data_IF_657115865427
#
_entry.id   IF_657115865427
#
_cell.length_a   1.000
_cell.length_b   1.000
_cell.length_c   1.000
_cell.angle_alpha   90.00
_cell.angle_beta   90.00
_cell.angle_gamma   90.00
#
_symmetry.space_group_name_H-M   'P 1'
#
loop_
_entity.id
_entity.type
_entity.pdbx_description
1 polymer ?
#
# COMPACT_ATOMS: atom_id res chain seq x y z
N UNK A 1 3.47 -1.74 -24.06
CA UNK A 1 4.50 -2.91 -24.53
C UNK A 1 5.25 -1.85 -25.66
N UNK A 2 6.20 -2.17 -25.31
CA UNK A 2 6.82 -1.14 -26.52
C UNK A 2 7.52 -2.87 -27.41
N UNK A 3 7.16 -2.36 -28.94
CA UNK A 3 8.02 -3.47 -29.43
C UNK A 3 9.66 -3.16 -30.13
N UNK A 4 10.35 -3.62 -30.83
CA UNK A 4 11.37 -3.54 -31.01
C UNK A 4 12.37 -4.77 -32.15
N UNK A 5 12.77 -4.02 -32.82
CA UNK A 5 13.91 -4.92 -33.84
C UNK A 5 14.79 -4.93 -33.91
N UNK A 6 15.99 -5.35 -33.35
CA UNK A 6 17.16 -5.65 -33.04
C UNK A 6 18.01 -5.97 -35.24
N UNK A 7 17.86 -7.10 -35.38
CA UNK A 7 18.05 -7.18 -37.19
C UNK A 7 17.74 -6.05 -37.59
N UNK A 8 16.64 -5.53 -37.72
CA UNK A 8 16.24 -4.19 -38.69
C UNK A 8 16.81 -2.50 -37.94
N UNK A 9 17.31 -2.90 -36.67
CA UNK A 9 17.53 -1.70 -36.01
C UNK A 9 16.05 -0.55 -35.72
N UNK A 10 14.95 -1.15 -35.58
CA UNK A 10 13.51 -0.76 -35.48
C UNK A 10 13.59 -0.40 -33.84
N UNK A 11 13.34 0.44 -33.21
CA UNK A 11 12.91 1.06 -32.40
C UNK A 11 13.99 0.98 -31.46
N UNK A 12 15.38 0.85 -31.21
CA UNK A 12 16.37 0.88 -30.72
C UNK A 12 16.45 2.00 -30.14
N UNK A 13 16.36 2.83 -30.81
CA UNK A 13 16.32 4.47 -30.11
C UNK A 13 15.30 5.09 -29.16
N UNK A 14 14.34 4.28 -28.86
CA UNK A 14 13.39 4.50 -28.08
C UNK A 14 13.65 3.47 -26.63
N UNK A 15 14.67 2.47 -26.54
CA UNK A 15 15.21 1.64 -25.67
C UNK A 15 15.78 2.68 -24.38
N UNK A 16 16.41 3.54 -24.56
CA UNK A 16 17.13 4.21 -23.61
C UNK A 16 16.28 5.19 -22.41
N UNK A 17 15.20 6.12 -23.21
CA UNK A 17 14.59 6.81 -23.29
C UNK A 17 13.32 6.33 -22.28
N UNK A 18 13.08 4.85 -22.69
CA UNK A 18 12.38 3.95 -21.84
C UNK A 18 12.29 3.72 -20.28
N UNK A 19 14.30 2.97 -20.59
CA UNK A 19 14.67 2.27 -19.07
C UNK A 19 14.85 3.67 -18.14
N UNK A 20 15.36 5.15 -18.56
CA UNK A 20 15.15 6.05 -18.01
C UNK A 20 13.88 6.63 -17.15
N UNK A 21 12.93 6.30 -17.68
CA UNK A 21 10.93 6.20 -17.31
C UNK A 21 11.08 5.35 -16.22
N UNK A 22 11.73 3.86 -16.87
CA UNK A 22 11.05 2.93 -15.95
C UNK A 22 12.23 2.83 -14.77
N UNK A 23 13.57 3.46 -14.49
CA UNK A 23 14.25 4.00 -13.49
C UNK A 23 13.62 4.80 -12.24
N UNK A 24 13.33 5.85 -13.37
CA UNK A 24 12.65 7.15 -12.31
C UNK A 24 11.39 7.19 -11.82
N UNK A 25 10.39 6.13 -11.96
CA UNK A 25 9.19 5.10 -11.73
C UNK A 25 9.40 4.51 -10.51
N UNK A 26 10.60 3.22 -10.62
CA UNK A 26 11.30 2.86 -9.65
C UNK A 26 11.50 3.66 -8.32
N UNK A 27 12.15 4.39 -8.19
CA UNK A 27 13.26 5.52 -7.55
C UNK A 27 12.43 6.63 -6.93
N UNK A 28 10.75 6.51 -7.50
CA UNK A 28 10.18 7.80 -6.85
C UNK A 28 10.16 7.70 -5.47
N UNK A 29 10.37 8.92 -5.43
CA UNK A 29 9.73 9.40 -3.52
C UNK A 29 8.74 10.15 -3.34
N UNK A 30 8.07 8.92 -2.52
CA UNK A 30 6.74 9.32 -1.87
C UNK A 30 6.69 9.94 -0.76
N UNK A 31 6.64 10.95 -0.59
CA UNK A 31 6.31 11.65 0.59
C UNK A 31 5.23 11.14 1.49
N UNK A 32 5.42 11.19 3.10
CA UNK A 32 4.33 10.65 3.95
C UNK A 32 3.27 11.49 3.94
N UNK A 33 3.22 12.66 4.02
CA UNK A 33 1.93 13.49 3.75
C UNK A 33 1.50 13.41 2.47
N UNK A 34 1.91 12.87 1.16
CA UNK A 34 0.78 12.64 0.30
C UNK A 34 0.74 10.94 0.31
N UNK A 35 1.09 10.01 1.53
CA UNK A 35 0.69 8.61 1.07
C UNK A 35 -0.39 8.52 1.99
N UNK A 36 -0.57 9.56 3.40
CA UNK A 36 -1.81 9.16 4.36
C UNK A 36 -2.38 10.33 3.27
N UNK A 37 -2.73 11.39 2.75
CA UNK A 37 -3.76 12.14 1.44
C UNK A 37 -4.21 11.10 0.87
N UNK A 38 -3.61 10.33 0.14
CA UNK A 38 -3.82 9.14 -0.98
C UNK A 38 -4.67 7.90 -0.33
N UNK A 39 -4.02 7.67 0.75
CA UNK A 39 -4.98 6.57 1.67
C UNK A 39 -6.06 7.17 1.85
N UNK A 40 -6.70 8.08 2.45
CA UNK A 40 -7.77 8.69 3.34
C UNK A 40 -8.55 8.97 1.56
N UNK A 41 -7.97 9.88 0.86
CA UNK A 41 -8.92 9.91 -0.73
C UNK A 41 -9.04 8.55 -0.74
N UNK A 42 -8.38 7.75 -0.90
CA UNK A 42 -9.16 6.28 -1.71
C UNK A 42 -10.10 5.06 -0.40
N UNK A 43 -9.81 5.78 0.52
CA UNK A 43 -10.91 5.03 1.49
C UNK A 43 -12.18 6.08 1.24
N UNK A 44 -12.39 7.28 1.13
CA UNK A 44 -14.21 8.05 0.85
C UNK A 44 -14.31 7.79 0.18
N UNK A 45 -13.53 7.38 -1.49
CA UNK A 45 -14.03 6.68 -2.58
C UNK A 45 -14.54 5.64 -2.24
N UNK A 46 -13.81 4.24 -2.01
CA UNK A 46 -14.57 3.24 -1.54
C UNK A 46 -14.01 2.61 -0.26
N UNK A 47 -15.00 2.97 0.65
CA UNK A 47 -14.79 2.48 2.19
C UNK A 47 -14.37 1.28 2.13
N UNK A 48 -13.18 1.09 2.96
CA UNK A 48 -12.47 -0.48 3.80
C UNK A 48 -14.18 -1.73 4.24
N UNK A 49 -13.76 -2.73 3.44
CA UNK A 49 -15.04 -3.67 4.13
C UNK A 49 -15.18 -3.74 5.59
N UNK A 50 -16.51 -4.11 6.07
CA UNK A 50 -16.03 -4.02 7.51
C UNK A 50 -15.97 -6.24 7.76
N UNK A 51 -15.67 -6.43 8.90
CA UNK A 51 -15.42 -7.61 9.42
C UNK A 51 -15.67 -7.86 10.51
N UNK A 52 -16.83 -8.95 11.06
CA UNK A 52 -18.05 -8.52 11.96
C UNK A 52 -18.08 -7.19 12.12
N UNK A 53 -18.46 -6.66 13.48
CA UNK A 53 -18.95 -5.62 13.63
C UNK A 53 -17.74 -3.90 13.48
N UNK A 54 -16.53 -4.54 13.11
CA UNK A 54 -15.57 -3.62 12.95
C UNK A 54 -15.31 -3.27 11.45
N UNK A 55 -15.08 -2.25 11.45
CA UNK A 55 -14.83 -1.17 10.08
C UNK A 55 -12.88 -1.52 10.27
N UNK A 56 -12.54 -1.76 9.19
CA UNK A 56 -10.99 -1.69 8.64
C UNK A 56 -10.64 -0.24 8.38
N UNK A 57 -9.68 0.29 9.23
CA UNK A 57 -9.13 1.54 9.26
C UNK A 57 -7.48 1.61 8.67
N UNK A 58 -7.94 1.98 7.49
CA UNK A 58 -6.45 2.78 7.40
C UNK A 58 -5.98 3.92 7.83
N UNK A 59 -4.72 3.67 8.57
CA UNK A 59 -4.37 4.83 9.66
C UNK A 59 -3.45 5.66 9.06
N UNK A 60 -2.39 5.41 8.84
CA UNK A 60 -1.07 5.79 8.29
C UNK A 60 -0.34 5.09 7.30
N UNK A 61 0.49 5.59 6.40
CA UNK A 61 1.27 5.27 5.73
C UNK A 61 2.87 5.39 5.79
N UNK A 62 3.81 5.14 5.06
CA UNK A 62 4.94 5.63 5.09
C UNK A 62 5.63 4.84 3.81
N UNK A 63 7.07 5.30 3.24
CA UNK A 63 7.35 4.39 2.24
C UNK A 63 8.40 3.83 2.83
N UNK A 64 8.41 2.51 2.42
CA UNK A 64 10.03 1.74 3.31
C UNK A 64 10.92 1.33 2.16
N UNK A 65 10.94 1.67 1.12
CA UNK A 65 12.27 1.16 0.31
C UNK A 65 11.56 1.89 -1.31
N UNK A 66 12.66 1.69 -2.19
CA UNK A 66 12.41 2.16 -3.49
C UNK A 66 13.25 0.83 -4.27
N UNK A 67 12.57 0.60 -5.61
CA UNK A 67 13.26 0.19 -6.30
C UNK A 67 12.41 -1.43 -6.07
N UNK A 68 11.49 -1.50 -6.50
CA UNK A 68 10.22 -0.84 -6.82
C UNK A 68 9.80 -0.19 -5.48
N UNK A 69 9.14 1.07 -5.36
CA UNK A 69 8.46 2.07 -4.96
C UNK A 69 7.45 0.77 -3.64
N UNK A 70 7.99 0.80 -2.00
CA UNK A 70 7.18 0.19 -1.59
C UNK A 70 6.83 1.03 -0.29
N UNK A 71 5.07 0.51 -0.36
CA UNK A 71 4.28 1.30 0.79
C UNK A 71 3.96 0.71 2.56
N UNK A 72 4.34 1.17 3.46
CA UNK A 72 3.70 0.62 4.44
C UNK A 72 2.73 1.07 5.15
N UNK A 73 1.93 0.62 5.38
CA UNK A 73 0.40 0.75 5.54
C UNK A 73 -0.11 0.13 7.01
N UNK A 74 -0.35 1.41 8.37
CA UNK A 74 -0.92 1.01 9.12
C UNK A 74 -2.20 0.99 9.43
N UNK A 75 -2.95 0.45 10.17
CA UNK A 75 -3.95 0.63 10.61
C UNK A 75 -4.80 -0.84 11.19
N UNK A 76 -6.04 -0.86 11.09
CA UNK A 76 -6.87 -1.67 12.15
C UNK A 76 -7.45 -3.12 11.89
N UNK A 77 -6.95 -4.20 11.64
CA UNK A 77 -7.36 -5.18 10.76
C UNK A 77 -7.12 -5.31 9.57
N UNK A 78 -6.04 -4.16 9.16
CA UNK A 78 -5.49 -4.95 7.68
C UNK A 78 -5.05 -6.43 7.15
N UNK A 79 -4.88 -6.83 8.35
CA UNK A 79 -4.74 -8.84 8.11
C UNK A 79 -5.60 -9.56 7.37
N UNK A 80 -7.27 -8.79 7.59
CA UNK A 80 -8.51 -9.36 6.72
C UNK A 80 -8.79 -8.51 5.65
N UNK A 81 -8.10 -7.45 5.14
CA UNK A 81 -7.98 -6.34 4.44
C UNK A 81 -8.03 -7.68 2.67
N UNK A 82 -9.26 -7.55 1.93
CA UNK A 82 -9.36 -8.58 0.60
C UNK A 82 -8.39 -7.53 -0.50
N UNK A 83 -8.02 -8.93 -0.79
CA UNK A 83 -6.97 -8.52 -2.14
C UNK A 83 -7.21 -7.87 -3.12
N UNK A 84 -8.79 -8.01 -3.27
CA UNK A 84 -9.27 -6.46 -4.32
C UNK A 84 -9.20 -5.65 -4.25
N UNK A 85 -9.32 -4.93 -2.52
CA UNK A 85 -9.10 -3.81 -1.57
C UNK A 85 -7.61 -3.39 -1.98
N UNK A 86 -6.57 -4.32 -1.70
CA UNK A 86 -5.53 -4.16 -1.72
C UNK A 86 -4.63 -3.63 -3.42
N UNK A 87 -6.02 -4.27 -4.16
CA UNK A 87 -5.03 -3.91 -5.51
C UNK A 87 -6.05 -2.35 -6.21
N UNK A 88 -6.73 -2.24 -5.08
CA UNK A 88 -7.46 -0.97 -5.61
C UNK A 88 -6.42 0.42 -5.56
N UNK A 89 -5.88 0.10 -4.07
CA UNK A 89 -5.09 0.80 -3.17
C UNK A 89 -3.79 0.91 -4.01
N UNK A 90 -3.30 -0.35 -4.58
CA UNK A 90 -2.14 -0.42 -5.66
C UNK A 90 -2.27 0.69 -6.64
N UNK A 91 -3.48 0.28 -7.58
CA UNK A 91 -3.24 1.19 -8.44
C UNK A 91 -3.66 2.44 -8.17
N UNK A 92 -4.67 3.00 -6.99
CA UNK A 92 -4.29 4.09 -6.72
C UNK A 92 -2.90 5.25 -6.53
N UNK A 93 -1.63 4.25 -6.40
CA UNK A 93 -0.59 5.04 -5.71
C UNK A 93 -0.36 5.02 -7.47
N UNK A 94 -0.24 3.89 -8.19
CA UNK A 94 0.08 4.01 -9.36
C UNK A 94 -0.06 5.37 -10.45
N UNK A 95 -1.50 5.69 -10.26
CA UNK A 95 -2.63 6.54 -11.16
C UNK A 95 -1.60 7.72 -10.80
N UNK A 96 -1.19 8.07 -9.30
CA UNK A 96 -1.49 9.12 -8.34
C UNK A 96 -0.11 9.99 -8.83
N UNK A 97 1.05 8.49 -8.78
CA UNK A 97 2.48 9.05 -9.24
C UNK A 97 3.11 8.87 -10.42
N UNK A 98 2.10 8.55 -11.68
CA UNK A 98 2.12 8.31 -13.30
C UNK A 98 3.60 7.26 -13.25
N UNK A 99 3.09 6.04 -12.63
CA UNK A 99 4.29 5.29 -12.57
C UNK A 99 4.20 4.26 -13.91
N UNK A 100 5.55 4.16 -14.37
CA UNK A 100 5.37 3.65 -15.87
C UNK A 100 6.33 2.33 -15.34
N UNK A 101 5.46 1.43 -16.09
CA UNK A 101 6.14 -0.40 -15.79
C UNK A 101 6.74 -0.84 -14.83
N UNK A 102 5.83 0.35 -13.49
CA UNK A 102 6.58 -0.44 -11.64
C UNK A 102 5.43 -0.59 -10.87
N UNK A 103 5.16 -1.31 -10.45
CA UNK A 103 3.86 -1.38 -9.56
C UNK A 103 4.49 -0.81 -8.18
N UNK A 104 3.42 -0.02 -7.19
CA UNK A 104 3.55 0.11 -6.09
C UNK A 104 3.56 -1.44 -5.17
N UNK A 105 4.49 -1.62 -3.95
CA UNK A 105 4.47 -3.15 -2.78
C UNK A 105 3.80 -2.36 -2.01
N UNK A 106 2.43 -2.71 -1.71
CA UNK A 106 2.05 -2.66 -0.19
C UNK A 106 2.39 -3.68 0.37
N UNK A 107 2.55 -3.20 1.71
CA UNK A 107 2.37 -4.02 2.60
C UNK A 107 1.40 -3.62 4.15
N UNK A 108 0.84 -4.37 4.21
CA UNK A 108 -0.35 -4.03 5.56
C UNK A 108 0.14 -4.63 6.86
N UNK A 109 0.20 -3.42 7.95
CA UNK A 109 0.43 -3.91 9.31
C UNK A 109 -0.37 -3.52 10.25
N UNK A 110 -1.17 -4.37 10.69
CA UNK A 110 -2.08 -4.34 12.09
C UNK A 110 -1.34 -3.58 13.41
N UNK A 111 -2.05 -2.45 13.38
CA UNK A 111 -1.86 -2.02 15.05
C UNK A 111 -2.41 -2.55 16.16
N UNK A 112 -1.74 -3.49 16.63
CA UNK A 112 -2.38 -4.29 17.94
C UNK A 112 -2.61 -3.17 19.04
N UNK A 113 -4.14 -3.13 19.27
CA UNK A 113 -4.50 -2.28 20.21
C UNK A 113 -3.62 -2.80 21.59
N UNK A 114 -3.20 -1.43 22.23
CA UNK A 114 -2.47 -1.68 23.40
C UNK A 114 -3.38 -1.30 24.47
N UNK A 115 -5.06 -1.19 24.31
CA UNK A 115 -5.86 -1.84 25.47
C UNK A 115 -6.67 -2.94 25.36
N UNK A 116 -6.00 -3.79 24.31
CA UNK A 116 -6.87 -5.29 24.41
C UNK A 116 -6.74 -6.40 24.80
N UNK A 117 -5.19 -6.03 25.29
CA UNK A 117 -4.51 -6.68 26.33
C UNK A 117 -5.29 -6.27 28.18
N UNK A 118 -5.34 -5.66 27.96
CA UNK A 118 -5.99 -4.72 29.77
C UNK A 118 -6.95 -5.48 29.74
N UNK A 119 -7.69 -5.46 28.79
CA UNK A 119 -9.15 -6.19 29.12
C UNK A 119 -9.28 -7.64 29.44
N UNK A 120 -8.54 -8.41 29.30
CA UNK A 120 -8.00 -9.52 28.79
C UNK A 120 -7.37 -10.00 30.23
N UNK A 121 -6.50 -9.36 31.05
CA UNK A 121 -5.56 -9.45 32.52
C UNK A 121 -7.01 -9.18 33.39
N UNK A 122 -7.79 -8.37 33.22
CA UNK A 122 -8.62 -7.34 33.87
C UNK A 122 -9.79 -8.81 34.42
N UNK A 123 -10.38 -9.09 33.20
CA UNK A 123 -11.06 -10.42 33.19
C UNK A 123 -10.82 -11.76 33.88
N UNK A 124 -9.32 -12.08 33.99
CA UNK A 124 -8.62 -13.16 34.61
C UNK A 124 -8.22 -13.37 36.13
N UNK A 125 -8.61 -11.76 36.43
CA UNK A 125 -8.07 -11.40 37.90
C UNK A 125 -9.76 -11.63 38.52
N UNK A 126 -10.80 -10.79 38.12
CA UNK A 126 -12.18 -11.12 38.92
C UNK A 126 -12.41 -12.49 38.44
N UNK A 127 -12.39 -13.21 38.40
CA UNK A 127 -12.32 -15.22 38.49
C UNK A 127 -11.25 -16.17 39.00
N UNK A 128 -10.79 -14.87 39.74
CA UNK A 128 -9.67 -16.04 40.71
C UNK A 128 -10.02 -15.55 42.24
N UNK A 129 -11.24 -14.59 42.51
CA UNK A 129 -11.70 -14.03 43.71
C UNK A 129 -12.93 -14.63 44.35
N UNK A 130 -13.37 -15.71 43.52
CA UNK A 130 -14.08 -16.32 44.30
C UNK A 130 -13.90 -17.67 45.23
#
# INVERSE_FOLDING_TARGET
VEFISAKFKKGTNRIMPYIDKLYASAMTDMGTGTIIRLLNEAAEKRNPPMVGNFRIKLKFGHQGGMNPPHVIVHGNQLDKLPLTYQRYLSNTFEKAFNMVGTKVRLTFKTSDNPFHDKDAVSRKHHKNRR
#
